data_IF_020441514046
#
_entry.id   IF_020441514046
#
_cell.length_a   1.000
_cell.length_b   1.000
_cell.length_c   1.000
_cell.angle_alpha   90.00
_cell.angle_beta   90.00
_cell.angle_gamma   90.00
#
_symmetry.space_group_name_H-M   'P 1'
#
loop_
_entity.id
_entity.type
_entity.pdbx_description
1 polymer ?
#
# COMPACT_ATOMS: atom_id res chain seq x y z
N UNK A 1 -7.03 13.33 -26.01
CA UNK A 1 -6.17 13.87 -24.50
C UNK A 1 -7.62 13.37 -23.85
N UNK A 2 -7.22 11.92 -23.13
CA UNK A 2 -8.04 11.26 -22.11
C UNK A 2 -6.74 11.69 -20.93
N UNK A 3 -7.58 12.84 -20.25
CA UNK A 3 -7.02 12.70 -18.92
C UNK A 3 -7.54 11.55 -17.98
N UNK A 4 -6.71 10.83 -17.92
CA UNK A 4 -6.66 9.77 -16.85
C UNK A 4 -6.01 10.17 -15.60
N UNK A 5 -7.05 10.29 -14.56
CA UNK A 5 -6.19 10.91 -13.01
C UNK A 5 -6.18 9.46 -12.61
N UNK A 6 -4.83 9.64 -11.89
CA UNK A 6 -4.22 8.52 -10.93
C UNK A 6 -4.37 8.63 -9.60
N UNK A 7 -4.97 7.57 -9.23
CA UNK A 7 -4.54 7.55 -7.67
C UNK A 7 -3.50 6.27 -7.33
N UNK A 8 -2.27 6.65 -6.80
CA UNK A 8 -1.49 5.80 -5.69
C UNK A 8 -2.23 5.83 -4.59
N UNK A 9 -2.68 4.44 -3.65
CA UNK A 9 -3.87 4.01 -3.26
C UNK A 9 -3.67 5.32 -1.57
N UNK A 10 -4.38 5.99 -1.79
CA UNK A 10 -5.35 7.16 -1.24
C UNK A 10 -6.65 6.83 -1.70
N UNK A 11 -7.61 5.90 -1.89
CA UNK A 11 -9.30 5.87 -1.97
C UNK A 11 -9.44 7.32 -2.84
N UNK A 12 -9.70 7.69 -4.00
CA UNK A 12 -10.60 8.86 -4.63
C UNK A 12 -11.40 8.46 -4.58
N UNK A 13 -12.12 8.23 -3.16
CA UNK A 13 -13.80 8.38 -2.41
C UNK A 13 -13.93 9.98 -3.38
N UNK A 14 -15.14 9.87 -4.28
CA UNK A 14 -15.91 11.03 -4.79
C UNK A 14 -15.82 11.12 -2.96
N UNK A 15 -16.44 12.83 -2.85
CA UNK A 15 -16.65 12.89 -1.40
C UNK A 15 -17.68 11.46 -0.94
N UNK A 16 -16.87 10.93 -0.16
CA UNK A 16 -17.99 9.51 0.37
C UNK A 16 -19.42 10.07 1.26
N UNK A 17 -20.13 9.38 0.54
CA UNK A 17 -21.84 9.08 1.19
C UNK A 17 -21.42 9.44 2.29
N UNK A 18 -21.53 10.66 3.50
CA UNK A 18 -21.32 9.92 4.54
C UNK A 18 -22.32 8.80 5.13
N UNK A 19 -21.24 8.34 5.62
CA UNK A 19 -22.00 6.76 6.48
C UNK A 19 -22.49 7.26 8.37
N UNK A 20 -22.98 6.25 8.30
CA UNK A 20 -23.77 6.41 9.55
C UNK A 20 -23.64 6.97 10.55
N UNK A 21 -22.13 7.17 10.88
CA UNK A 21 -21.34 7.05 11.96
C UNK A 21 -20.16 8.39 11.73
N UNK A 22 -20.56 9.00 10.55
CA UNK A 22 -19.38 10.07 9.86
C UNK A 22 -19.76 11.50 10.75
N UNK A 23 -19.02 12.20 11.01
CA UNK A 23 -19.45 13.87 11.69
C UNK A 23 -19.06 14.09 10.07
N UNK A 24 -20.10 15.33 10.01
CA UNK A 24 -19.68 16.04 8.66
C UNK A 24 -19.94 17.62 9.44
N UNK A 25 -19.07 18.63 8.98
CA UNK A 25 -19.08 20.11 8.83
C UNK A 25 -19.29 20.85 7.71
N UNK A 26 -20.41 21.70 7.95
CA UNK A 26 -20.75 22.63 6.39
C UNK A 26 -21.47 21.95 5.83
N UNK A 27 -22.47 20.91 6.53
CA UNK A 27 -23.56 20.87 5.87
C UNK A 27 -24.54 22.07 6.54
N UNK A 28 -24.32 22.71 7.14
CA UNK A 28 -25.52 23.99 7.81
C UNK A 28 -24.32 24.88 7.51
N UNK A 29 -24.67 25.92 6.48
CA UNK A 29 -23.67 27.31 6.47
C UNK A 29 -23.04 27.99 8.05
N UNK A 30 -21.56 28.17 7.86
CA UNK A 30 -20.84 28.88 8.22
C UNK A 30 -20.68 27.92 9.40
N UNK A 31 -21.03 26.95 9.94
CA UNK A 31 -20.77 25.87 10.48
C UNK A 31 -19.50 26.03 11.25
N UNK A 32 -19.09 25.93 12.65
CA UNK A 32 -17.96 25.93 13.03
C UNK A 32 -17.93 24.51 14.79
N UNK A 33 -16.94 23.83 14.23
CA UNK A 33 -16.36 22.77 15.26
C UNK A 33 -15.31 23.70 16.08
N UNK A 34 -15.44 23.80 17.04
CA UNK A 34 -14.20 23.74 18.00
C UNK A 34 -13.59 22.58 18.83
N UNK A 35 -12.83 21.66 18.60
CA UNK A 35 -12.00 20.82 19.38
C UNK A 35 -11.33 21.16 20.59
N UNK A 36 -11.52 22.08 21.84
CA UNK A 36 -10.59 22.39 23.01
C UNK A 36 -10.16 21.32 24.28
N UNK A 37 -10.97 20.23 23.90
CA UNK A 37 -10.76 18.34 24.74
C UNK A 37 -11.13 17.57 23.72
N UNK A 38 -10.93 16.13 24.16
CA UNK A 38 -11.06 14.89 23.69
C UNK A 38 -12.48 14.95 22.69
N UNK A 39 -11.77 15.19 21.57
CA UNK A 39 -13.40 14.27 20.64
C UNK A 39 -12.91 13.21 20.10
N UNK A 40 -13.97 12.32 20.18
CA UNK A 40 -13.63 10.87 18.68
C UNK A 40 -14.51 10.82 18.53
N UNK A 41 -14.28 10.41 16.58
CA UNK A 41 -15.10 10.60 15.20
C UNK A 41 -15.04 8.99 15.31
N UNK A 42 -15.86 8.27 15.41
CA UNK A 42 -15.92 6.41 14.80
C UNK A 42 -16.65 6.71 13.54
N UNK A 43 -15.37 6.93 12.97
CA UNK A 43 -15.73 7.27 11.21
C UNK A 43 -15.02 8.04 10.84
N UNK A 44 -15.61 8.56 9.67
CA UNK A 44 -14.63 9.84 8.97
C UNK A 44 -14.87 11.03 9.66
N UNK A 45 -14.31 12.50 9.20
CA UNK A 45 -14.53 13.49 9.60
C UNK A 45 -15.00 14.61 8.36
N UNK A 46 -15.84 14.56 7.96
CA UNK A 46 -15.70 15.58 6.48
C UNK A 46 -16.07 16.65 6.65
N UNK A 47 -15.33 17.71 6.24
CA UNK A 47 -15.43 19.01 6.26
C UNK A 47 -15.76 19.77 4.84
N UNK A 48 -16.95 20.22 4.72
CA UNK A 48 -17.55 20.59 3.33
C UNK A 48 -18.29 22.17 3.28
N UNK A 49 -18.40 22.39 1.92
CA UNK A 49 -18.72 23.89 1.85
C UNK A 49 -17.86 24.79 2.83
N UNK A 50 -18.42 25.94 3.61
CA UNK A 50 -17.85 26.71 4.39
C UNK A 50 -17.83 26.64 5.94
N UNK A 51 -17.79 25.08 5.63
CA UNK A 51 -17.31 24.41 7.32
C UNK A 51 -16.33 24.39 7.95
N UNK A 52 -15.73 24.41 9.04
CA UNK A 52 -14.46 24.68 9.46
C UNK A 52 -14.40 24.18 11.10
N UNK A 53 -13.84 23.01 11.17
CA UNK A 53 -13.18 22.81 12.37
C UNK A 53 -11.65 23.13 12.85
N UNK A 54 -11.66 23.92 14.01
CA UNK A 54 -10.59 24.62 14.65
C UNK A 54 -10.29 23.53 16.08
N UNK A 55 -9.32 23.33 15.75
CA UNK A 55 -8.04 22.63 17.09
C UNK A 55 -7.40 23.36 17.67
N UNK A 56 -7.89 23.05 19.27
CA UNK A 56 -7.74 23.82 20.07
C UNK A 56 -6.13 24.05 20.60
N UNK A 57 -5.56 24.64 21.42
CA UNK A 57 -4.05 23.57 22.17
C UNK A 57 -4.12 22.59 22.86
N UNK A 58 -5.29 22.30 23.40
CA UNK A 58 -5.53 21.33 24.93
C UNK A 58 -6.30 19.99 23.55
N UNK A 59 -7.04 20.41 22.67
CA UNK A 59 -7.30 19.39 21.68
C UNK A 59 -7.23 18.42 21.49
N UNK A 60 -7.70 17.17 21.63
CA UNK A 60 -7.14 15.83 20.64
C UNK A 60 -8.61 15.54 19.35
N UNK A 61 -8.25 15.25 18.62
CA UNK A 61 -9.18 14.87 17.60
C UNK A 61 -8.43 13.57 17.41
N UNK A 62 -9.42 12.44 17.68
CA UNK A 62 -9.48 10.75 17.32
C UNK A 62 -10.21 10.42 16.37
N UNK A 63 -9.59 10.20 15.55
CA UNK A 63 -10.20 10.21 13.57
C UNK A 63 -10.31 8.67 13.72
N UNK A 64 -10.96 7.24 13.10
CA UNK A 64 -10.62 6.05 13.28
C UNK A 64 -10.59 5.79 11.80
N UNK A 65 -11.10 6.69 10.65
CA UNK A 65 -10.77 6.29 9.28
C UNK A 65 -10.65 7.53 9.04
N UNK A 66 -10.64 8.42 8.07
CA UNK A 66 -10.41 9.35 7.25
C UNK A 66 -11.05 10.85 7.65
N UNK A 67 -9.91 11.65 7.39
CA UNK A 67 -10.52 13.15 7.53
C UNK A 67 -10.39 13.69 5.98
N UNK A 68 -11.58 14.24 5.74
CA UNK A 68 -11.82 14.51 4.34
C UNK A 68 -12.19 16.18 4.32
N UNK A 69 -11.15 16.97 3.50
CA UNK A 69 -11.48 18.64 3.55
C UNK A 69 -12.14 18.95 1.79
N UNK A 70 -13.13 19.30 1.34
CA UNK A 70 -13.82 19.37 0.29
C UNK A 70 -14.32 20.65 -0.19
N UNK A 71 -14.92 21.25 -0.47
CA UNK A 71 -15.39 22.38 -1.11
C UNK A 71 -14.09 23.69 -0.76
N UNK A 72 -14.58 24.58 0.48
CA UNK A 72 -13.96 25.68 1.09
C UNK A 72 -13.67 25.01 2.34
N UNK A 73 -14.03 23.61 2.64
CA UNK A 73 -14.13 22.99 3.76
C UNK A 73 -12.50 23.10 4.70
N UNK A 74 -12.20 23.55 5.65
CA UNK A 74 -11.16 23.87 6.63
C UNK A 74 -10.99 23.42 8.02
N UNK A 75 -9.81 23.08 8.23
CA UNK A 75 -9.02 22.71 9.71
C UNK A 75 -8.11 23.38 9.80
N UNK A 76 -8.23 24.00 11.04
CA UNK A 76 -7.01 24.96 11.43
C UNK A 76 -6.64 24.35 12.73
N UNK A 77 -5.39 24.34 13.03
CA UNK A 77 -5.14 23.85 14.49
C UNK A 77 -4.03 24.58 15.03
N UNK A 78 -3.80 24.94 15.78
CA UNK A 78 -2.88 26.13 16.15
C UNK A 78 -2.17 25.43 17.60
N UNK A 79 -2.03 24.32 17.48
CA UNK A 79 -1.75 22.95 18.93
C UNK A 79 -2.46 21.89 19.12
N UNK A 80 -2.52 20.94 19.65
CA UNK A 80 -3.42 20.07 19.63
C UNK A 80 -2.94 18.93 19.62
N UNK A 81 -3.49 17.83 18.96
CA UNK A 81 -2.97 16.75 18.43
C UNK A 81 -4.36 15.71 17.59
N UNK A 82 -3.81 15.18 16.90
CA UNK A 82 -4.64 14.54 15.64
C UNK A 82 -4.06 13.25 16.11
N UNK A 83 -5.47 12.12 16.11
CA UNK A 83 -4.60 10.84 16.48
C UNK A 83 -6.02 9.81 15.37
N UNK A 84 -5.00 9.01 14.62
CA UNK A 84 -5.20 8.11 14.01
C UNK A 84 -5.12 6.21 14.61
N UNK A 85 -6.28 5.95 15.23
CA UNK A 85 -5.82 4.35 15.85
C UNK A 85 -6.16 3.75 14.52
N UNK A 86 -5.33 2.74 14.23
CA UNK A 86 -5.28 2.17 13.34
C UNK A 86 -4.36 0.35 13.50
N UNK A 87 -5.23 -0.20 12.54
CA UNK A 87 -4.91 -1.76 13.00
C UNK A 87 -4.07 -2.50 11.93
N UNK A 88 -3.99 -1.61 10.89
CA UNK A 88 -3.04 -1.91 9.55
C UNK A 88 -2.43 -0.92 9.32
N UNK A 89 -1.36 -0.57 8.31
CA UNK A 89 -1.00 0.20 7.80
C UNK A 89 -1.59 1.41 6.52
N UNK A 90 -2.06 2.08 6.65
CA UNK A 90 -2.54 3.23 5.64
C UNK A 90 -4.46 3.12 5.24
N UNK A 91 -4.98 2.92 7.02
CA UNK A 91 -5.81 2.50 7.35
C UNK A 91 -6.52 3.50 7.04
N UNK A 92 -6.06 4.89 7.75
CA UNK A 92 -6.78 6.10 8.04
C UNK A 92 -5.78 7.15 6.97
N UNK A 93 -6.55 8.11 6.28
CA UNK A 93 -5.92 9.13 5.42
C UNK A 93 -6.58 10.71 6.02
N UNK A 94 -5.43 11.40 5.50
CA UNK A 94 -5.83 13.09 5.42
C UNK A 94 -6.14 13.28 3.93
N UNK A 95 -7.30 13.83 3.77
CA UNK A 95 -7.32 14.11 2.22
C UNK A 95 -8.73 15.75 2.05
N UNK A 96 -7.33 16.40 0.77
CA UNK A 96 -7.70 17.65 0.85
C UNK A 96 -7.93 18.30 -0.27
N UNK A 97 -9.01 18.62 -0.64
CA UNK A 97 -9.66 18.29 -2.36
C UNK A 97 -10.46 20.00 -2.69
N UNK A 98 -10.87 20.27 -3.82
CA UNK A 98 -11.13 21.41 -4.41
C UNK A 98 -10.57 22.98 -3.98
N UNK A 99 -11.10 23.57 -3.28
CA UNK A 99 -10.33 24.74 -2.19
C UNK A 99 -10.40 24.38 -0.31
N UNK A 100 -10.56 23.21 -0.74
CA UNK A 100 -10.31 22.69 0.96
C UNK A 100 -8.74 22.98 1.46
N UNK A 101 -8.40 23.25 2.71
CA UNK A 101 -7.64 24.12 3.25
C UNK A 101 -7.31 23.23 4.47
N UNK A 102 -5.89 22.51 4.51
CA UNK A 102 -5.15 22.28 6.35
C UNK A 102 -4.12 23.39 6.44
N UNK A 103 -4.75 23.77 7.94
CA UNK A 103 -3.56 24.61 8.32
C UNK A 103 -2.74 24.51 9.81
N UNK A 104 -1.91 23.51 9.82
CA UNK A 104 -1.67 23.03 10.88
C UNK A 104 -0.42 23.70 11.64
N UNK A 105 -0.42 24.49 12.66
CA UNK A 105 0.65 24.98 13.79
C UNK A 105 0.89 24.36 15.05
N UNK A 106 1.89 23.81 15.40
CA UNK A 106 2.55 23.35 16.70
C UNK A 106 1.57 21.97 16.94
N UNK A 107 0.79 21.67 15.93
CA UNK A 107 0.18 20.50 16.26
C UNK A 107 1.00 18.95 15.93
N UNK A 108 0.90 17.91 17.10
CA UNK A 108 1.23 17.02 16.72
C UNK A 108 0.46 15.49 16.40
N UNK A 109 0.64 15.26 15.04
CA UNK A 109 -0.20 14.02 14.39
C UNK A 109 0.48 12.64 14.96
N UNK A 110 -0.70 11.72 15.12
CA UNK A 110 -0.16 10.33 15.64
C UNK A 110 -0.78 9.43 14.78
N UNK A 111 0.07 8.71 14.37
CA UNK A 111 -0.46 7.40 13.48
C UNK A 111 -0.70 5.95 14.01
N UNK A 112 -0.81 5.82 15.72
CA UNK A 112 -1.02 4.77 16.02
C UNK A 112 -0.56 3.75 15.86
N UNK A 113 1.06 3.66 15.93
CA UNK A 113 2.09 2.95 15.43
C UNK A 113 2.06 2.36 13.76
N UNK A 114 1.41 3.24 12.99
CA UNK A 114 1.41 2.90 11.11
C UNK A 114 1.76 3.73 10.63
N UNK A 115 2.13 3.71 9.39
CA UNK A 115 1.69 4.32 8.05
C UNK A 115 0.51 5.46 7.83
N UNK A 116 0.06 6.47 7.65
CA UNK A 116 -0.88 6.85 7.00
C UNK A 116 -1.01 7.70 5.96
N UNK A 117 -2.15 8.05 4.95
CA UNK A 117 -1.72 8.52 3.36
C UNK A 117 -2.27 9.81 3.52
N UNK A 118 -1.57 10.74 3.00
CA UNK A 118 -2.36 12.33 2.95
C UNK A 118 -2.23 12.80 1.30
N UNK A 119 -3.46 13.00 0.92
CA UNK A 119 -3.61 13.03 -0.61
C UNK A 119 -3.98 14.34 -0.90
N UNK A 120 -3.34 15.56 -1.56
CA UNK A 120 -3.36 16.96 -1.79
C UNK A 120 -3.73 17.31 -2.77
N UNK A 121 -5.04 17.73 -3.68
CA UNK A 121 -5.21 18.35 -4.06
C UNK A 121 -5.43 19.70 -4.29
N UNK A 122 -5.42 20.77 -3.18
CA UNK A 122 -5.54 21.66 -2.99
C UNK A 122 -4.48 22.61 -2.17
N UNK A 123 -4.95 23.14 -0.60
CA UNK A 123 -3.82 23.59 0.06
C UNK A 123 -3.32 23.06 1.61
N UNK A 124 -2.28 22.87 1.84
CA UNK A 124 -1.74 22.36 3.26
C UNK A 124 -0.45 23.26 3.45
N UNK A 125 -1.17 23.80 4.83
CA UNK A 125 0.54 24.41 5.43
C UNK A 125 0.41 23.72 6.70
N UNK A 126 1.76 23.48 6.70
CA UNK A 126 2.45 22.96 8.27
C UNK A 126 3.19 23.97 8.38
N UNK A 127 3.54 24.38 9.64
CA UNK A 127 4.48 25.02 10.37
C UNK A 127 4.45 24.55 11.67
N UNK A 128 5.52 24.08 11.92
CA UNK A 128 6.18 23.19 14.20
C UNK A 128 5.20 22.38 13.95
N UNK A 129 4.87 21.34 13.26
CA UNK A 129 3.99 19.99 13.17
C UNK A 129 5.32 18.34 13.65
N UNK A 130 4.83 17.77 14.38
CA UNK A 130 4.97 16.40 14.84
C UNK A 130 4.33 15.29 14.22
N UNK A 131 5.16 14.18 13.74
CA UNK A 131 4.22 13.01 13.32
C UNK A 131 5.16 12.21 14.32
N UNK A 132 4.52 11.56 15.27
CA UNK A 132 4.60 10.82 16.18
C UNK A 132 4.19 9.69 15.54
N UNK A 133 4.73 8.23 16.19
CA UNK A 133 4.08 6.75 15.97
C UNK A 133 3.34 6.57 15.17
N UNK A 134 4.38 6.83 13.18
CA UNK A 134 3.53 6.03 12.40
C UNK A 134 4.69 7.15 11.60
N UNK A 135 4.03 7.16 9.89
CA UNK A 135 5.02 7.57 9.28
C UNK A 135 3.65 8.22 7.75
N UNK A 136 3.82 9.16 7.34
CA UNK A 136 3.26 9.72 6.38
C UNK A 136 3.74 9.94 5.07
N UNK A 137 2.82 9.23 4.35
CA UNK A 137 2.94 9.09 2.47
C UNK A 137 2.11 9.94 1.79
N UNK A 138 2.58 10.98 1.33
CA UNK A 138 1.96 12.31 0.33
C UNK A 138 2.39 12.02 -0.84
N UNK A 139 0.70 12.26 -1.32
CA UNK A 139 0.29 12.04 -3.01
C UNK A 139 0.00 13.34 -2.89
N UNK A 140 0.53 14.26 -4.27
CA UNK A 140 0.35 15.64 -4.05
C UNK A 140 -0.07 15.55 -5.96
N UNK A 141 -1.11 16.07 -6.36
CA UNK A 141 -2.06 15.63 -7.67
C UNK A 141 -2.19 17.09 -7.93
N UNK A 142 -3.07 17.20 -8.76
CA UNK A 142 -3.31 18.44 -10.07
C UNK A 142 -3.60 19.42 -8.93
N UNK A 143 -3.18 20.60 -8.93
CA UNK A 143 -3.75 21.69 -8.38
C UNK A 143 -2.71 21.51 -6.89
N UNK A 144 -2.47 20.73 -6.15
CA UNK A 144 -1.76 20.81 -5.15
C UNK A 144 -0.80 21.87 -4.46
N UNK A 145 -0.89 22.04 -3.23
CA UNK A 145 0.33 23.20 -2.81
C UNK A 145 0.69 22.74 -1.44
N UNK A 146 1.50 22.68 -1.25
CA UNK A 146 1.69 21.99 0.39
C UNK A 146 3.79 23.09 0.42
N UNK A 147 2.97 23.40 1.81
CA UNK A 147 4.19 24.09 2.42
C UNK A 147 3.98 23.54 3.74
N UNK A 148 5.71 23.03 4.21
CA UNK A 148 6.22 22.68 5.53
C UNK A 148 7.30 23.03 5.94
N UNK A 149 7.29 23.50 7.49
CA UNK A 149 8.48 24.66 7.73
C UNK A 149 8.39 23.45 9.48
N UNK A 150 9.46 23.61 9.58
CA UNK A 150 9.91 22.63 10.93
C UNK A 150 9.52 21.95 10.87
N UNK A 151 9.08 20.91 10.22
CA UNK A 151 8.20 19.74 10.59
C UNK A 151 9.50 18.72 11.25
N UNK A 152 8.58 17.89 11.42
CA UNK A 152 9.69 16.59 12.20
C UNK A 152 8.87 15.24 12.02
N UNK A 153 9.73 14.30 11.70
CA UNK A 153 9.47 12.92 11.02
C UNK A 153 8.35 13.28 9.80
N UNK A 154 8.87 14.43 8.57
CA UNK A 154 7.96 14.65 7.81
C UNK A 154 7.54 14.09 6.93
N UNK A 155 7.69 12.72 6.33
CA UNK A 155 7.31 11.66 5.75
C UNK A 155 8.17 11.48 4.00
N UNK A 156 7.33 10.55 2.95
CA UNK A 156 7.50 10.40 1.87
C UNK A 156 6.92 11.22 0.95
N UNK A 157 7.17 11.91 -0.38
CA UNK A 157 6.50 12.76 -1.67
C UNK A 157 6.29 12.31 -2.36
N UNK A 158 5.23 11.96 -2.80
CA UNK A 158 4.81 12.01 -4.39
C UNK A 158 4.46 13.51 -5.44
N UNK A 159 4.60 13.63 -6.22
CA UNK A 159 4.16 14.54 -6.90
C UNK A 159 3.07 14.41 -8.41
N UNK A 160 2.21 13.86 -8.20
CA UNK A 160 1.79 12.79 -8.92
C UNK A 160 1.14 13.39 -10.54
N UNK A 161 1.08 15.29 -10.24
CA UNK A 161 0.13 15.93 -11.04
C UNK A 161 1.01 17.40 -10.98
N UNK A 162 0.34 18.03 -11.84
CA UNK A 162 1.10 19.60 -11.55
C UNK A 162 0.84 20.47 -10.48
N UNK A 163 1.75 20.43 -9.55
CA UNK A 163 1.54 21.02 -8.03
C UNK A 163 2.77 21.53 -7.60
N UNK A 164 2.69 22.04 -6.45
CA UNK A 164 3.93 23.09 -5.59
C UNK A 164 3.95 22.43 -4.70
N UNK A 165 5.52 21.89 -4.10
CA UNK A 165 6.03 21.12 -2.51
C UNK A 165 6.99 22.13 -2.52
N UNK A 166 6.73 22.91 -1.36
CA UNK A 166 7.88 23.80 -0.46
C UNK A 166 8.57 23.28 0.63
N UNK A 167 9.40 22.93 0.74
CA UNK A 167 9.96 22.50 2.43
C UNK A 167 10.76 23.09 3.06
N UNK A 168 11.21 23.55 4.17
CA UNK A 168 12.02 24.03 4.72
C UNK A 168 12.38 23.67 6.34
N UNK A 169 13.26 23.48 6.59
CA UNK A 169 13.85 22.83 7.83
C UNK A 169 13.15 21.67 8.48
N UNK A 170 12.98 20.94 7.48
CA UNK A 170 12.33 19.40 8.26
C UNK A 170 13.20 18.25 8.23
N UNK A 171 13.03 17.66 8.95
CA UNK A 171 13.23 16.21 8.67
C UNK A 171 12.86 14.75 8.34
N UNK A 172 14.06 13.86 8.11
CA UNK A 172 13.36 12.49 7.55
C UNK A 172 12.53 12.54 6.40
N UNK A 173 12.54 13.03 5.28
CA UNK A 173 11.89 13.20 4.02
C UNK A 173 12.60 12.64 3.16
N UNK A 174 11.58 11.42 2.46
CA UNK A 174 11.84 10.74 0.99
C UNK A 174 11.46 11.19 0.27
N UNK A 175 12.19 12.32 -0.62
CA UNK A 175 11.32 12.61 -1.84
C UNK A 175 11.50 11.80 -3.05
N UNK A 176 10.37 11.27 -3.48
CA UNK A 176 10.24 10.61 -5.26
C UNK A 176 10.20 11.62 -6.23
N UNK A 177 11.21 11.87 -7.07
CA UNK A 177 11.56 12.15 -8.50
C UNK A 177 10.13 11.53 -9.49
N UNK A 178 9.46 12.36 -9.23
CA UNK A 178 8.43 11.20 -10.00
C UNK A 178 8.38 11.44 -11.46
N UNK A 179 7.89 10.68 -12.23
CA UNK A 179 8.06 10.72 -13.32
C UNK A 179 7.08 10.66 -14.46
N UNK A 180 5.81 11.19 -14.95
CA UNK A 180 4.92 11.11 -15.68
C UNK A 180 5.17 10.49 -17.03
N UNK A 181 4.72 10.31 -17.86
CA UNK A 181 4.68 10.01 -19.19
C UNK A 181 5.56 10.91 -20.04
N UNK A 182 5.78 10.67 -20.66
CA UNK A 182 6.83 11.39 -21.79
C UNK A 182 7.52 12.18 -21.15
N UNK A 183 7.71 12.13 -19.62
CA UNK A 183 9.51 12.96 -19.07
C UNK A 183 10.39 12.03 -19.25
N UNK A 184 11.45 13.03 -19.47
CA UNK A 184 12.69 12.49 -19.22
C UNK A 184 13.80 13.40 -18.67
N UNK A 185 15.00 12.31 -17.61
CA UNK A 185 15.89 13.02 -17.09
C UNK A 185 16.67 12.25 -17.18
N UNK A 186 17.97 12.80 -17.20
CA UNK A 186 19.60 12.67 -17.03
C UNK A 186 20.18 13.37 -16.14
N UNK A 187 20.39 12.73 -14.55
CA UNK A 187 20.74 13.55 -13.75
C UNK A 187 21.56 12.64 -12.80
N UNK A 188 21.66 13.41 -11.70
CA UNK A 188 22.54 12.67 -10.39
C UNK A 188 21.78 13.30 -9.14
N UNK A 189 21.49 12.60 -8.39
CA UNK A 189 20.31 13.08 -7.07
C UNK A 189 21.46 13.75 -6.03
N UNK A 190 21.54 14.50 -4.95
CA UNK A 190 22.54 14.46 -4.04
C UNK A 190 22.49 13.44 -3.45
N UNK A 191 23.44 13.30 -2.41
CA UNK A 191 23.70 12.26 -1.43
C UNK A 191 22.48 12.81 -0.23
N UNK A 192 22.58 11.16 0.18
CA UNK A 192 21.70 11.03 1.00
C UNK A 192 21.54 11.62 2.22
N UNK A 193 21.20 12.68 3.75
CA UNK A 193 21.51 13.69 4.56
C UNK A 193 21.82 14.69 4.60
N UNK A 194 21.91 15.26 4.35
CA UNK A 194 21.83 17.22 4.86
C UNK A 194 21.40 17.76 3.76
N UNK A 195 20.36 18.56 3.68
CA UNK A 195 20.47 19.23 1.86
C UNK A 195 20.28 20.61 2.43
N UNK A 196 21.34 21.38 1.86
CA UNK A 196 21.04 22.88 1.88
C UNK A 196 19.73 23.46 1.08
N UNK A 197 19.90 22.79 -0.27
CA UNK A 197 19.01 23.71 -1.08
C UNK A 197 18.95 22.26 -2.35
N UNK A 198 17.71 21.97 -3.10
CA UNK A 198 17.37 21.03 -3.97
C UNK A 198 16.56 21.98 -4.68
N UNK A 199 16.15 22.22 -6.03
CA UNK A 199 15.07 23.07 -6.96
C UNK A 199 14.74 22.14 -7.97
N UNK A 200 13.69 21.95 -8.15
CA UNK A 200 13.11 21.05 -9.64
C UNK A 200 11.76 21.96 -10.06
N UNK A 201 11.78 22.54 -11.23
CA UNK A 201 10.94 23.50 -11.86
C UNK A 201 11.23 23.09 -13.54
N UNK A 202 10.59 24.30 -14.03
CA UNK A 202 10.34 24.22 -15.67
C UNK A 202 11.91 24.97 -16.63
N UNK A 203 12.59 25.46 -15.08
CA UNK A 203 13.95 25.89 -15.81
C UNK A 203 15.20 24.49 -15.70
N UNK A 204 14.78 23.33 -15.38
CA UNK A 204 15.58 22.43 -14.87
C UNK A 204 16.44 21.73 -16.12
N UNK A 205 17.60 22.20 -16.35
CA UNK A 205 18.04 21.54 -17.57
C UNK A 205 17.92 19.81 -17.96
N UNK A 206 17.83 19.37 -16.75
CA UNK A 206 18.26 17.85 -16.65
C UNK A 206 17.15 17.33 -16.61
N UNK A 207 15.94 17.77 -16.71
CA UNK A 207 14.78 17.02 -16.81
C UNK A 207 13.53 18.00 -17.51
N UNK A 208 12.73 16.87 -18.57
CA UNK A 208 11.54 17.67 -19.01
C UNK A 208 10.43 16.85 -19.05
N UNK A 209 9.11 17.60 -19.37
CA UNK A 209 8.15 16.62 -18.94
C UNK A 209 7.47 16.59 -17.34
N UNK A 210 7.89 17.34 -16.70
CA UNK A 210 7.44 17.11 -15.08
C UNK A 210 6.83 18.14 -14.96
N UNK A 211 5.76 18.32 -14.57
CA UNK A 211 4.42 18.82 -14.44
C UNK A 211 4.54 20.37 -13.46
N UNK A 212 4.97 19.83 -12.47
CA UNK A 212 5.61 19.99 -10.91
C UNK A 212 6.79 20.96 -10.44
N UNK A 213 6.24 21.70 -9.30
CA UNK A 213 7.75 22.60 -8.66
C UNK A 213 7.96 22.09 -7.34
N UNK A 214 9.12 21.63 -6.87
CA UNK A 214 9.97 21.12 -5.65
C UNK A 214 10.70 22.60 -5.29
N UNK A 215 10.89 22.49 -4.14
CA UNK A 215 11.41 23.74 -3.11
C UNK A 215 12.16 23.17 -2.06
N UNK A 216 13.04 22.67 -1.38
CA UNK A 216 13.82 21.62 -0.42
C UNK A 216 15.05 22.47 -0.03
N UNK A 217 14.75 23.40 0.83
CA UNK A 217 15.62 23.88 1.86
C UNK A 217 16.20 23.49 3.36
N UNK A 218 17.47 23.82 3.82
CA UNK A 218 17.64 23.51 4.89
C UNK A 218 17.28 22.43 5.50
N UNK A 219 17.15 21.04 4.99
CA UNK A 219 16.27 19.95 5.71
C UNK A 219 17.44 18.77 5.39
N UNK A 220 16.86 18.05 6.52
CA UNK A 220 17.88 16.77 7.37
C UNK A 220 17.13 15.35 7.11
N UNK A 221 18.80 14.53 7.02
CA UNK A 221 17.72 12.75 6.94
C UNK A 221 17.00 12.51 5.31
N UNK A 222 17.25 13.60 4.27
CA UNK A 222 16.70 13.77 3.19
C UNK A 222 16.92 12.17 2.36
N UNK A 223 16.22 11.52 1.99
CA UNK A 223 16.38 10.36 1.42
C UNK A 223 15.79 10.29 -0.31
N UNK A 224 16.25 9.83 -1.23
CA UNK A 224 15.71 9.97 -2.72
C UNK A 224 15.12 8.86 -3.15
N UNK A 225 14.24 8.87 -3.73
CA UNK A 225 13.64 7.91 -5.02
C UNK A 225 13.05 8.17 -5.86
N UNK A 226 12.64 7.30 -6.91
CA UNK A 226 12.83 7.91 -8.04
C UNK A 226 11.37 6.98 -8.75
N UNK A 227 10.09 7.44 -8.88
CA UNK A 227 8.97 7.00 -9.89
C UNK A 227 8.75 6.96 -11.29
N UNK A 228 8.87 6.13 -11.54
CA UNK A 228 8.51 6.20 -13.21
C UNK A 228 7.41 5.80 -13.43
N UNK A 229 6.68 6.06 -14.29
CA UNK A 229 5.19 6.18 -15.21
C UNK A 229 5.36 5.41 -16.81
N UNK A 230 4.16 4.87 -16.86
CA UNK A 230 4.46 4.39 -18.72
C UNK A 230 5.04 6.01 -19.65
N UNK A 231 5.62 5.64 -20.07
CA UNK A 231 6.45 6.44 -21.05
C UNK A 231 7.45 7.37 -20.68
N UNK A 232 7.79 7.18 -19.39
CA UNK A 232 9.11 7.74 -18.44
C UNK A 232 10.30 6.96 -19.17
N UNK A 233 11.11 8.29 -19.52
CA UNK A 233 12.79 7.63 -19.78
C UNK A 233 13.75 8.56 -18.80
N UNK A 234 14.39 7.26 -17.74
CA UNK A 234 15.06 8.02 -17.06
C UNK A 234 16.78 7.61 -17.23
N UNK A 235 18.04 8.30 -16.93
CA UNK A 235 18.86 8.07 -16.72
C UNK A 235 19.10 8.48 -15.28
N UNK A 236 19.53 7.78 -14.70
CA UNK A 236 20.29 8.11 -12.91
C UNK A 236 21.69 7.85 -12.92
N UNK A 237 22.41 8.80 -12.86
CA UNK A 237 24.16 8.81 -12.13
C UNK A 237 24.29 8.87 -11.00
N UNK A 238 25.14 8.48 -10.70
CA UNK A 238 26.10 8.72 -9.68
C UNK A 238 25.37 9.04 -8.02
N UNK A 239 24.27 8.01 -7.97
CA UNK A 239 23.49 8.75 -6.80
C UNK A 239 23.17 6.86 -6.23
N UNK A 240 22.78 7.37 -4.68
CA UNK A 240 22.15 6.36 -3.97
C UNK A 240 20.29 6.70 -3.78
N UNK A 241 19.92 5.39 -4.01
CA UNK A 241 18.47 5.68 -4.18
C UNK A 241 17.81 5.09 -2.96
N UNK A 242 17.37 5.15 -2.44
CA UNK A 242 16.45 4.62 -0.86
C UNK A 242 15.60 3.68 -1.39
N UNK A 243 14.92 4.23 -2.69
CA UNK A 243 14.22 3.32 -3.17
C UNK A 243 13.78 3.55 -5.23
N UNK A 244 13.41 2.57 -5.84
CA UNK A 244 13.06 3.00 -7.14
C UNK A 244 12.32 2.00 -7.15
N UNK A 245 10.95 3.00 -7.81
CA UNK A 245 9.29 2.63 -8.01
C UNK A 245 8.99 2.40 -9.62
N UNK A 246 8.03 1.76 -9.79
CA UNK A 246 7.58 2.09 -11.17
C UNK A 246 5.98 1.79 -11.33
N UNK A 247 5.24 2.37 -11.92
CA UNK A 247 4.08 2.23 -12.27
C UNK A 247 3.70 1.95 -13.06
N UNK A 248 2.68 1.23 -13.43
CA UNK A 248 2.59 0.13 -15.13
C UNK A 248 0.96 0.47 -15.04
N UNK A 249 0.54 1.15 -16.65
CA UNK A 249 -1.12 1.59 -16.34
C UNK A 249 -1.34 1.81 -17.77
N UNK A 250 -0.96 0.73 -18.90
CA UNK A 250 -1.39 0.42 -19.98
C UNK A 250 -1.90 -0.35 -20.73
N UNK A 251 -2.19 -1.56 -19.83
CA UNK A 251 -2.55 -2.75 -20.50
C UNK A 251 -1.30 -3.64 -20.94
N UNK A 252 -0.49 -2.95 -20.36
CA UNK A 252 1.24 -4.02 -20.85
C UNK A 252 0.95 -5.34 -20.02
N UNK A 253 1.40 -6.46 -20.93
CA UNK A 253 1.90 -7.74 -20.19
C UNK A 253 3.46 -7.53 -19.75
N UNK A 254 4.10 -7.23 -18.62
CA UNK A 254 5.55 -7.35 -18.49
C UNK A 254 5.87 -8.15 -17.47
N UNK A 255 7.18 -8.63 -17.80
CA UNK A 255 7.91 -9.59 -17.07
C UNK A 255 9.39 -8.53 -16.46
N UNK A 256 9.16 -9.13 -15.39
CA UNK A 256 9.77 -8.50 -14.23
C UNK A 256 10.83 -9.69 -13.43
N UNK A 257 12.66 -9.84 -14.12
CA UNK A 257 13.24 -11.44 -13.49
C UNK A 257 14.43 -10.25 -13.19
N UNK A 258 14.92 -11.17 -11.93
CA UNK A 258 16.00 -11.35 -11.02
C UNK A 258 16.44 -9.68 -10.79
N UNK A 259 15.81 -8.47 -10.05
CA UNK A 259 15.60 -7.34 -9.19
C UNK A 259 16.11 -7.83 -7.57
N UNK A 260 17.58 -7.32 -7.63
CA UNK A 260 18.03 -7.83 -6.12
C UNK A 260 17.89 -6.21 -5.09
N UNK A 261 17.22 -6.16 -3.83
CA UNK A 261 17.24 -5.33 -3.04
C UNK A 261 18.99 -4.94 -2.75
N UNK A 262 19.36 -3.68 -2.57
CA UNK A 262 20.99 -3.53 -1.99
C UNK A 262 22.18 -3.13 -3.36
N UNK A 263 21.46 -3.91 -4.49
CA UNK A 263 22.22 -3.29 -5.46
C UNK A 263 22.78 -2.60 -5.97
N UNK A 264 24.07 -2.25 -6.81
CA UNK A 264 25.18 -0.88 -7.40
C UNK A 264 25.02 -1.62 -8.61
N UNK A 265 24.32 -0.72 -9.50
CA UNK A 265 24.15 -0.49 -11.14
C UNK A 265 25.56 0.23 -11.88
N UNK A 266 26.34 -0.55 -12.15
CA UNK A 266 27.73 0.33 -12.86
C UNK A 266 26.95 0.88 -14.32
N UNK A 267 26.73 0.00 -14.76
CA UNK A 267 25.71 0.88 -16.38
C UNK A 267 24.77 -0.15 -16.72
N UNK A 268 23.52 -0.21 -15.87
CA UNK A 268 21.93 -1.62 -16.15
C UNK A 268 21.06 -0.35 -16.64
N UNK A 269 20.70 -1.13 -17.69
CA UNK A 269 19.12 -0.57 -18.64
C UNK A 269 18.28 -1.26 -18.10
N UNK A 270 16.96 -1.02 -17.96
CA UNK A 270 15.45 -1.91 -18.24
C UNK A 270 14.93 -1.10 -18.26
N UNK A 271 13.91 -2.15 -19.17
CA UNK A 271 13.32 -1.38 -20.07
C UNK A 271 11.39 -2.73 -19.74
N UNK A 272 10.61 -1.66 -19.62
CA UNK A 272 9.61 -3.05 -18.51
C UNK A 272 8.45 -2.02 -19.29
N UNK A 273 7.42 -2.47 -20.15
CA UNK A 273 6.42 -2.00 -21.17
C UNK A 273 7.18 -0.49 -22.02
N UNK A 274 6.55 0.32 -21.39
CA UNK A 274 6.95 2.00 -22.17
C UNK A 274 8.02 2.59 -20.66
N UNK A 275 7.95 2.24 -20.00
CA UNK A 275 9.01 2.89 -18.49
C UNK A 275 10.45 2.36 -18.82
N UNK A 276 11.12 3.30 -18.53
CA UNK A 276 12.82 3.25 -19.21
C UNK A 276 13.56 3.03 -17.93
N UNK A 277 14.59 2.61 -17.24
CA UNK A 277 15.51 3.23 -16.53
C UNK A 277 17.19 2.95 -16.97
N UNK A 278 17.62 3.70 -16.65
CA UNK A 278 19.05 3.42 -17.09
C UNK A 278 19.88 3.99 -15.77
N UNK A 279 20.77 3.28 -15.06
CA UNK A 279 21.10 3.38 -13.69
C UNK A 279 22.90 3.29 -14.25
N UNK A 280 23.55 4.34 -13.68
CA UNK A 280 24.89 4.58 -13.91
C UNK A 280 25.62 4.59 -12.52
N UNK A 281 26.52 3.60 -12.36
CA UNK A 281 27.02 3.84 -11.09
C UNK A 281 26.48 4.38 -9.61
N UNK A 282 25.01 3.72 -9.48
CA UNK A 282 23.99 4.26 -8.78
C UNK A 282 23.73 2.52 -7.94
N UNK A 283 23.23 2.83 -6.86
CA UNK A 283 23.07 1.99 -5.95
C UNK A 283 21.33 2.32 -5.41
N UNK A 284 20.58 1.31 -5.57
CA UNK A 284 19.40 0.59 -5.52
C UNK A 284 19.27 0.14 -3.86
N UNK A 285 18.49 0.41 -3.03
CA UNK A 285 18.40 0.18 -1.90
C UNK A 285 17.26 -1.41 -2.00
N UNK A 286 16.27 -0.64 -2.37
CA UNK A 286 14.92 -1.45 -2.65
C UNK A 286 14.08 -0.76 -4.24
N UNK A 287 13.40 -2.68 -4.59
CA UNK A 287 12.94 -2.33 -5.70
C UNK A 287 10.88 -1.97 -5.68
N UNK A 288 10.06 -1.30 -5.92
CA UNK A 288 8.66 -1.04 -5.71
C UNK A 288 8.06 -1.26 -6.76
N UNK A 289 7.27 -1.99 -6.98
CA UNK A 289 6.52 -2.53 -8.63
C UNK A 289 4.84 -2.04 -8.47
N UNK A 290 4.20 -1.62 -9.08
CA UNK A 290 2.42 -0.95 -8.98
C UNK A 290 1.72 -0.95 -10.04
N UNK A 291 1.14 -2.19 -10.08
CA UNK A 291 0.38 -2.87 -11.67
C UNK A 291 -0.95 -2.31 -11.42
N UNK A 292 -1.65 -1.21 -12.44
CA UNK A 292 -3.12 -0.60 -12.97
C UNK A 292 -3.51 -1.08 -13.64
N UNK A 293 -4.94 -0.58 -13.46
CA UNK A 293 -5.49 -0.69 -14.79
C UNK A 293 -5.82 -2.26 -15.27
N UNK A 294 -5.63 -2.93 -16.24
CA UNK A 294 -5.60 -3.84 -16.70
C UNK A 294 -4.31 -4.52 -16.92
N UNK A 295 -3.28 -4.03 -16.40
CA UNK A 295 -1.85 -4.57 -16.68
C UNK A 295 -1.80 -6.09 -15.95
N UNK A 296 -0.74 -7.04 -16.61
CA UNK A 296 -0.59 -7.79 -16.34
C UNK A 296 1.01 -7.87 -16.02
N UNK A 297 1.59 -8.00 -14.75
CA UNK A 297 2.65 -7.92 -14.54
C UNK A 297 2.88 -9.33 -13.72
N UNK A 298 4.43 -9.43 -14.56
CA UNK A 298 5.20 -10.95 -13.91
C UNK A 298 6.09 -10.79 -13.04
N UNK A 299 6.36 -10.93 -12.02
CA UNK A 299 7.27 -10.89 -11.12
C UNK A 299 8.30 -12.29 -10.60
N UNK A 300 9.49 -13.02 -11.30
CA UNK A 300 10.18 -13.83 -10.86
C UNK A 300 11.47 -13.60 -10.42
N UNK A 301 11.63 -14.71 -9.55
CA UNK A 301 13.24 -14.75 -8.77
C UNK A 301 13.82 -13.97 -8.59
N UNK A 302 12.97 -12.86 -8.27
CA UNK A 302 13.10 -11.21 -7.61
C UNK A 302 13.37 -10.96 -6.28
N UNK A 303 14.08 -9.99 -5.28
CA UNK A 303 13.54 -9.13 -4.08
C UNK A 303 13.39 -8.29 -4.51
N UNK A 304 11.94 -7.97 -3.91
CA UNK A 304 11.12 -6.40 -3.91
C UNK A 304 10.58 -6.08 -2.98
N UNK A 305 10.36 -4.68 -2.34
CA UNK A 305 10.17 -4.16 -1.18
C UNK A 305 8.30 -4.06 -0.99
N UNK A 306 7.94 -3.91 -1.70
CA UNK A 306 6.53 -3.66 -1.98
C UNK A 306 5.96 -3.55 -3.64
N UNK A 307 4.81 -4.13 -3.26
CA UNK A 307 4.09 -4.60 -4.48
C UNK A 307 2.55 -4.51 -4.62
N UNK A 308 2.28 -3.38 -5.33
CA UNK A 308 0.35 -3.36 -5.86
C UNK A 308 0.17 -3.57 -6.47
N UNK A 309 -1.32 -4.55 -6.48
CA UNK A 309 -2.10 -4.77 -7.74
C UNK A 309 -3.73 -3.97 -7.84
N UNK A 310 -3.85 -2.77 -8.53
CA UNK A 310 -4.94 -2.13 -7.73
C UNK A 310 -5.99 -2.45 -9.24
N UNK A 311 -7.04 -1.37 -9.17
CA UNK A 311 -8.18 -1.41 -10.37
C UNK A 311 -8.28 -3.09 -11.49
N UNK A 312 -8.01 -3.27 -12.08
CA UNK A 312 -8.45 -4.59 -12.19
C UNK A 312 -6.73 -5.34 -13.26
N UNK A 313 -5.55 -4.90 -12.51
CA UNK A 313 -4.49 -5.51 -12.77
C UNK A 313 -4.17 -6.78 -12.34
N UNK A 314 -3.33 -7.91 -12.88
CA UNK A 314 -3.23 -8.99 -12.28
C UNK A 314 -1.51 -8.97 -12.31
N UNK A 315 -1.36 -9.14 -10.66
CA UNK A 315 0.10 -9.40 -10.41
C UNK A 315 0.34 -10.77 -10.12
N UNK A 316 1.41 -11.44 -10.86
CA UNK A 316 1.83 -12.75 -10.47
C UNK A 316 3.48 -12.44 -9.76
N UNK A 317 3.62 -13.15 -8.78
CA UNK A 317 4.80 -12.89 -8.11
C UNK A 317 5.39 -14.61 -7.68
N UNK A 318 6.07 -15.35 -8.73
CA UNK A 318 6.92 -16.44 -8.75
C UNK A 318 8.76 -16.88 -8.07
N UNK A 319 8.98 -17.48 -7.05
CA UNK A 319 10.02 -17.63 -6.52
C UNK A 319 10.73 -16.40 -5.83
N UNK A 320 9.53 -15.43 -5.25
CA UNK A 320 10.45 -14.11 -5.57
C UNK A 320 10.27 -13.73 -4.07
N UNK A 321 10.88 -13.03 -3.03
CA UNK A 321 10.78 -12.51 -2.02
C UNK A 321 10.02 -10.88 -1.77
N UNK A 322 9.45 -10.71 -1.27
CA UNK A 322 8.95 -9.35 -0.75
C UNK A 322 9.43 -9.19 0.40
N UNK A 323 10.05 -8.45 0.68
CA UNK A 323 11.28 -8.36 2.35
C UNK A 323 10.11 -6.56 2.82
N UNK A 324 9.32 -6.02 2.42
CA UNK A 324 8.80 -5.09 3.13
C UNK A 324 9.63 -3.75 3.33
N UNK A 325 10.86 -3.72 2.35
CA UNK A 325 11.97 -2.76 2.80
C UNK A 325 11.74 -1.49 2.53
N UNK A 326 10.41 -1.45 0.96
CA UNK A 326 9.83 -0.28 0.59
C UNK A 326 8.44 -0.17 1.23
N UNK A 327 7.36 -0.86 1.81
CA UNK A 327 6.14 -0.95 2.19
C UNK A 327 5.65 -2.42 2.66
N UNK A 328 4.07 -2.12 2.15
CA UNK A 328 3.38 -3.34 2.18
C UNK A 328 3.33 -3.93 0.91
N UNK A 329 2.22 -4.98 0.82
CA UNK A 329 1.92 -5.21 -0.05
C UNK A 329 0.37 -5.33 -0.36
N UNK A 330 -0.12 -4.50 -1.64
CA UNK A 330 -1.41 -4.46 -1.80
C UNK A 330 -2.21 -4.75 -2.86
N UNK A 331 -4.02 -5.22 -2.40
CA UNK A 331 -4.50 -5.44 -3.97
C UNK A 331 -5.93 -4.62 -3.19
N UNK A 332 -6.46 -3.92 -4.03
CA UNK A 332 -7.89 -3.43 -4.25
C UNK A 332 -8.32 -2.81 -5.34
N UNK A 333 -9.30 -2.62 -5.53
CA UNK A 333 -10.33 -2.76 -7.20
C UNK A 333 -10.71 -3.69 -6.72
N UNK A 334 -10.55 -4.39 -8.14
CA UNK A 334 -10.90 -5.72 -8.72
C UNK A 334 -9.36 -6.41 -9.30
N UNK A 335 -8.40 -5.63 -8.50
CA UNK A 335 -7.22 -6.09 -8.65
C UNK A 335 -6.94 -7.82 -8.41
N UNK A 336 -6.07 -8.76 -8.91
CA UNK A 336 -5.39 -9.76 -9.04
C UNK A 336 -4.39 -9.73 -8.87
N UNK A 337 -3.74 -10.73 -7.16
CA UNK A 337 -2.51 -10.74 -6.89
C UNK A 337 -1.94 -12.38 -6.33
N UNK A 338 -1.16 -13.30 -7.33
CA UNK A 338 -0.97 -14.35 -7.37
C UNK A 338 0.52 -14.80 -6.84
N UNK A 339 0.71 -15.07 -5.76
CA UNK A 339 1.68 -15.60 -5.17
C UNK A 339 2.02 -16.78 -4.33
N UNK A 340 3.20 -17.40 -5.65
CA UNK A 340 3.88 -19.27 -6.57
C UNK A 340 4.47 -19.27 -5.62
N UNK A 341 5.19 -19.77 -4.59
CA UNK A 341 6.08 -20.49 -4.25
C UNK A 341 7.33 -19.41 -3.88
N UNK A 342 6.44 -18.22 -2.99
CA UNK A 342 7.03 -16.85 -2.82
C UNK A 342 7.22 -16.96 -1.24
N UNK A 343 8.16 -15.60 -1.21
CA UNK A 343 8.29 -15.46 0.38
C UNK A 343 7.57 -13.63 0.51
N UNK A 344 6.65 -13.98 1.57
CA UNK A 344 6.15 -12.21 1.95
C UNK A 344 6.76 -12.16 3.78
N UNK A 345 7.41 -11.35 3.65
CA UNK A 345 7.86 -10.65 4.96
C UNK A 345 7.68 -9.49 5.67
N UNK A 346 6.46 -8.67 5.06
CA UNK A 346 5.86 -7.64 4.83
C UNK A 346 4.22 -7.69 5.35
N UNK A 347 3.61 -6.39 5.26
CA UNK A 347 1.62 -6.76 5.77
C UNK A 347 1.10 -6.80 4.40
N UNK A 348 0.20 -7.93 4.62
CA UNK A 348 -0.58 -7.80 3.14
C UNK A 348 -2.10 -7.13 3.53
N UNK A 349 -2.35 -6.51 2.71
CA UNK A 349 -3.91 -6.11 3.09
C UNK A 349 -4.50 -5.87 1.12
N UNK A 350 -5.68 -6.33 1.49
CA UNK A 350 -6.64 -6.74 0.20
C UNK A 350 -7.64 -5.83 0.66
N UNK A 351 -8.52 -5.32 -0.53
CA UNK A 351 -9.31 -4.03 -0.42
C UNK A 351 -10.24 -4.17 -1.38
N UNK A 352 -11.74 -3.82 -1.19
CA UNK A 352 -12.74 -3.61 -2.07
C UNK A 352 -13.07 -4.69 -2.69
N UNK A 353 -12.89 -5.26 -4.18
CA UNK A 353 -13.39 -6.30 -4.64
C UNK A 353 -12.31 -7.62 -5.15
N UNK A 354 -11.22 -7.44 -4.45
CA UNK A 354 -9.71 -7.82 -4.81
C UNK A 354 -10.20 -9.46 -4.95
N UNK A 355 -9.11 -9.74 -5.19
CA UNK A 355 -8.91 -10.89 -5.02
C UNK A 355 -7.22 -11.23 -4.69
N UNK A 356 -6.28 -12.25 -3.65
CA UNK A 356 -5.37 -12.66 -3.85
C UNK A 356 -5.51 -14.21 -3.18
N UNK A 357 -4.40 -15.07 -4.35
CA UNK A 357 -3.78 -16.54 -4.23
C UNK A 357 -2.91 -16.58 -3.36
N UNK A 358 -2.65 -17.05 -2.88
CA UNK A 358 -1.63 -17.86 -2.69
C UNK A 358 -0.72 -19.33 -2.45
N UNK A 359 -0.38 -19.70 -3.47
CA UNK A 359 -0.12 -21.34 -3.34
C UNK A 359 1.54 -21.43 -3.16
N UNK A 360 1.43 -22.46 -2.06
CA UNK A 360 3.07 -23.12 -1.89
C UNK A 360 4.22 -21.67 -1.34
N UNK A 361 3.23 -21.22 -0.62
CA UNK A 361 4.26 -19.69 -0.35
C UNK A 361 4.19 -19.43 1.18
N UNK A 362 5.04 -18.66 1.83
CA UNK A 362 4.85 -18.30 3.29
C UNK A 362 4.71 -16.90 3.56
N UNK A 363 4.03 -16.50 4.26
CA UNK A 363 3.15 -15.29 4.78
C UNK A 363 3.93 -14.65 6.17
N UNK A 364 5.35 -14.53 6.71
CA UNK A 364 5.50 -14.15 7.97
C UNK A 364 5.11 -12.93 8.19
N UNK A 365 4.52 -11.82 8.30
CA UNK A 365 4.31 -10.83 8.75
C UNK A 365 3.44 -11.38 9.78
N UNK A 366 3.04 -10.74 10.92
CA UNK A 366 2.01 -10.43 11.73
C UNK A 366 0.63 -9.62 11.35
N UNK A 367 0.50 -9.12 9.82
CA UNK A 367 -0.43 -8.69 9.62
C UNK A 367 -0.80 -8.92 7.93
N UNK A 368 -1.52 -9.27 7.95
CA UNK A 368 -2.52 -10.10 6.64
C UNK A 368 -4.21 -9.92 7.21
N UNK A 369 -4.16 -8.10 6.48
CA UNK A 369 -5.95 -8.03 6.41
C UNK A 369 -6.30 -8.04 5.57
N UNK A 370 -7.88 -8.62 5.35
CA UNK A 370 -8.81 -8.20 3.74
C UNK A 370 -10.06 -7.69 4.31
N UNK A 371 -10.52 -6.49 3.90
CA UNK A 371 -11.72 -5.37 4.61
C UNK A 371 -12.29 -5.68 3.40
N UNK A 372 -13.56 -5.03 3.46
CA UNK A 372 -14.53 -4.74 2.02
C UNK A 372 -15.15 -5.80 1.38
N UNK A 373 -15.01 -5.99 0.27
CA UNK A 373 -15.26 -7.59 -0.42
C UNK A 373 -14.37 -8.32 -0.73
N UNK A 374 -12.85 -7.86 -0.23
CA UNK A 374 -12.07 -8.39 -0.53
C UNK A 374 -11.96 -10.40 0.03
N UNK A 375 -11.34 -10.99 -1.37
CA UNK A 375 -11.00 -12.67 -1.22
C UNK A 375 -10.02 -12.77 -1.00
N UNK A 376 -9.47 -13.44 -0.23
CA UNK A 376 -7.63 -14.30 0.03
C UNK A 376 -7.96 -15.44 0.28
N UNK A 377 -7.18 -16.12 -0.62
CA UNK A 377 -7.18 -17.93 -0.87
C UNK A 377 -5.93 -18.74 -0.60
N UNK A 378 -5.62 -18.87 0.68
CA UNK A 378 -3.98 -19.80 0.76
C UNK A 378 -4.57 -21.01 0.78
N UNK A 379 -3.33 -21.77 -0.19
CA UNK A 379 -3.07 -22.69 -0.27
C UNK A 379 -1.76 -23.49 0.19
N UNK A 380 -1.58 -24.16 1.04
CA UNK A 380 -0.64 -24.70 1.53
C UNK A 380 0.42 -23.44 2.00
N UNK A 381 0.27 -22.36 2.31
CA UNK A 381 0.56 -21.15 2.77
C UNK A 381 0.74 -21.36 4.33
N UNK A 382 1.66 -21.28 5.26
CA UNK A 382 1.66 -20.98 6.44
C UNK A 382 1.98 -19.23 6.45
N UNK A 383 1.07 -18.69 7.44
CA UNK A 383 0.90 -17.75 8.19
C UNK A 383 1.76 -17.57 9.49
N UNK A 384 2.00 -16.45 9.81
CA UNK A 384 2.96 -16.25 11.01
C UNK A 384 2.16 -15.30 12.09
N UNK A 385 1.14 -14.38 11.21
CA UNK A 385 0.32 -13.69 12.50
C UNK A 385 -1.27 -14.65 11.81
N UNK A 386 -2.29 -14.15 12.81
CA UNK A 386 -3.77 -14.56 12.17
C UNK A 386 -3.95 -13.97 11.24
N UNK A 387 -4.85 -14.16 10.50
CA UNK A 387 -5.20 -13.73 8.92
C UNK A 387 -6.62 -13.01 9.84
N UNK A 388 -6.86 -11.48 9.41
CA UNK A 388 -8.23 -10.98 9.88
C UNK A 388 -9.05 -10.58 8.38
N UNK A 389 -10.03 -11.01 8.20
CA UNK A 389 -11.40 -10.67 7.68
C UNK A 389 -12.15 -9.57 8.65
N UNK A 390 -12.53 -8.34 7.95
CA UNK A 390 -13.23 -7.01 8.39
C UNK A 390 -14.18 -7.07 7.19
N UNK A 391 -15.33 -6.28 7.65
CA UNK A 391 -16.53 -6.15 6.76
C UNK A 391 -16.86 -7.45 6.10
N UNK A 392 -17.34 -7.49 4.90
CA UNK A 392 -17.99 -8.49 3.92
C UNK A 392 -16.71 -9.31 3.62
N UNK A 393 -15.44 -9.19 4.17
CA UNK A 393 -14.20 -10.31 3.27
C UNK A 393 -14.10 -10.70 3.69
N UNK A 394 -13.13 -11.95 2.82
CA UNK A 394 -13.53 -13.71 3.33
C UNK A 394 -12.17 -14.35 3.15
N UNK A 395 -11.40 -14.68 3.86
CA UNK A 395 -9.92 -15.76 3.87
C UNK A 395 -10.58 -17.46 3.65
N UNK A 396 -9.95 -17.87 2.52
CA UNK A 396 -9.91 -19.32 2.77
C UNK A 396 -8.55 -19.78 3.31
N UNK A 397 -8.13 -20.57 4.01
CA UNK A 397 -6.99 -20.87 4.68
C UNK A 397 -7.02 -22.80 4.57
N UNK A 398 -6.58 -22.95 3.59
CA UNK A 398 -6.13 -24.71 2.98
C UNK A 398 -4.83 -25.33 3.10
N UNK A 399 -4.81 -26.21 3.85
CA UNK A 399 -3.23 -26.88 3.91
C UNK A 399 -3.45 -28.24 3.74
N UNK A 400 -2.51 -29.10 3.11
CA UNK A 400 -2.17 -30.36 3.65
C UNK A 400 -0.88 -30.37 3.55
N UNK A 401 -0.63 -30.88 4.74
CA UNK A 401 0.97 -31.39 5.19
C UNK A 401 1.23 -32.23 4.57
N UNK A 402 2.84 -32.00 3.77
CA UNK A 402 3.84 -33.13 3.56
C UNK A 402 3.00 -34.61 3.97
N UNK A 403 3.01 -35.44 3.63
CA UNK A 403 2.29 -36.93 4.35
C UNK A 403 3.73 -38.33 4.21
N UNK A 404 4.38 -38.70 4.95
CA UNK A 404 4.93 -40.20 4.47
C UNK A 404 4.21 -41.24 5.38
N UNK A 405 3.96 -42.14 4.35
CA UNK A 405 3.25 -43.40 5.15
C UNK A 405 3.83 -44.75 4.52
N UNK A 406 3.58 -45.81 5.75
CA UNK A 406 3.59 -46.94 5.12
C UNK A 406 2.71 -47.57 4.81
N UNK A 407 2.23 -48.36 3.86
CA UNK A 407 1.16 -49.19 3.18
C UNK A 407 0.88 -50.12 4.18
N UNK A 408 -0.32 -49.85 4.50
CA UNK A 408 -1.23 -50.41 5.40
C UNK A 408 -1.33 -50.18 6.99
N UNK A 409 -0.82 -49.29 6.97
CA UNK A 409 -1.16 -48.31 7.91
C UNK A 409 -2.10 -47.15 8.10
N UNK A 410 -2.50 -46.93 9.20
CA UNK A 410 -3.92 -45.67 9.00
C UNK A 410 -3.19 -44.59 9.31
N UNK A 411 -2.80 -43.35 8.87
CA UNK A 411 -2.12 -42.45 9.10
C UNK A 411 -3.02 -41.11 9.26
N UNK A 412 -2.11 -39.88 10.07
CA UNK A 412 -3.53 -38.85 9.94
C UNK A 412 -2.89 -37.73 9.04
N UNK A 413 -3.42 -37.38 8.57
CA UNK A 413 -3.38 -36.46 7.19
C UNK A 413 -3.73 -34.93 8.11
N UNK A 414 -2.56 -34.25 8.56
CA UNK A 414 -2.59 -33.24 9.24
C UNK A 414 -2.86 -31.65 8.01
N UNK A 415 -3.33 -30.41 8.75
CA UNK A 415 -3.79 -29.56 8.01
C UNK A 415 -4.80 -28.44 8.58
N UNK A 416 -5.31 -27.90 7.41
CA UNK A 416 -5.92 -26.85 7.65
C UNK A 416 -7.37 -26.77 6.50
N UNK A 417 -8.49 -26.86 7.29
CA UNK A 417 -9.64 -26.74 6.62
C UNK A 417 -10.49 -25.78 7.33
N UNK A 418 -10.62 -24.43 6.91
CA UNK A 418 -11.43 -23.32 7.30
C UNK A 418 -11.59 -22.00 6.62
N UNK A 419 -12.89 -21.33 6.86
CA UNK A 419 -12.97 -19.82 6.46
C UNK A 419 -13.08 -19.13 7.33
N UNK A 420 -12.08 -17.85 7.58
CA UNK A 420 -12.09 -16.62 8.73
C UNK A 420 -12.89 -15.63 7.73
N UNK A 421 -14.02 -15.10 8.17
CA UNK A 421 -14.90 -14.10 8.03
C UNK A 421 -15.30 -12.84 8.29
N UNK A 422 -15.47 -11.89 7.67
CA UNK A 422 -15.57 -10.74 8.00
C UNK A 422 -17.01 -10.95 8.78
N UNK A 423 -17.84 -9.85 9.61
CA UNK A 423 -19.00 -9.43 10.47
C UNK A 423 -19.58 -9.79 9.76
N UNK A 424 -19.70 -9.11 8.28
CA UNK A 424 -20.68 -8.73 7.12
C UNK A 424 -20.92 -9.55 5.93
N UNK A 425 -19.78 -11.02 6.40
CA UNK A 425 -19.77 -11.19 4.89
C UNK A 425 -20.45 -12.99 4.69
N UNK A 426 -21.09 -12.66 3.77
CA UNK A 426 -22.47 -13.66 3.23
C UNK A 426 -21.75 -15.06 3.38
N UNK A 427 -20.73 -15.67 3.09
CA UNK A 427 -19.76 -16.74 2.69
C UNK A 427 -19.49 -17.18 3.98
N UNK A 428 -20.02 -18.64 4.44
CA UNK A 428 -19.86 -19.47 5.38
C UNK A 428 -19.53 -20.66 5.41
N UNK A 429 -18.59 -21.77 6.46
CA UNK A 429 -17.72 -22.78 6.12
C UNK A 429 -19.21 -23.77 5.96
N UNK A 430 -19.55 -24.21 4.74
CA UNK A 430 -20.28 -25.53 5.26
C UNK A 430 -19.58 -27.15 4.88
N UNK A 431 -18.63 -27.28 4.52
CA UNK A 431 -18.02 -28.79 4.65
C UNK A 431 -17.07 -28.74 3.94
N UNK A 432 -15.93 -29.94 4.54
CA UNK A 432 -14.76 -29.85 3.32
C UNK A 432 -14.61 -31.27 3.56
N UNK A 433 -14.04 -31.85 2.54
CA UNK A 433 -13.70 -33.19 2.20
C UNK A 433 -12.06 -33.56 1.51
N UNK A 434 -11.92 -34.93 2.01
CA UNK A 434 -10.39 -34.90 1.76
C UNK A 434 -10.55 -36.34 0.85
N UNK A 435 -9.66 -36.34 -0.38
CA UNK A 435 -9.63 -36.77 -1.15
C UNK A 435 -8.04 -37.27 -1.85
N UNK A 436 -7.15 -38.59 -2.52
CA UNK A 436 -6.90 -38.72 -3.07
C UNK A 436 -6.77 -38.94 -4.43
N UNK A 437 -5.41 -38.70 -5.34
CA UNK A 437 -5.09 -39.25 -6.66
C UNK A 437 -4.17 -40.21 -6.83
N UNK A 438 -4.57 -41.37 -7.97
CA UNK A 438 -3.32 -41.72 -8.22
C UNK A 438 -3.18 -41.55 -9.70
N UNK A 439 -3.39 -40.30 -10.28
CA UNK A 439 -3.53 -39.93 -11.37
C UNK A 439 -4.42 -40.55 -12.75
N UNK A 440 -5.35 -41.45 -12.14
CA UNK A 440 -6.87 -42.11 -12.64
C UNK A 440 -7.76 -41.10 -12.44
N UNK A 441 -8.09 -40.88 -11.27
CA UNK A 441 -9.15 -40.05 -10.50
C UNK A 441 -8.86 -39.74 -9.02
N UNK A 442 -10.01 -39.36 -8.90
CA UNK A 442 -9.86 -38.66 -7.02
C UNK A 442 -10.84 -39.81 -6.52
N UNK A 443 -10.36 -40.42 -5.26
CA UNK A 443 -10.80 -41.22 -4.57
C UNK A 443 -11.11 -40.45 -3.14
N UNK A 444 -12.42 -40.47 -2.29
CA UNK A 444 -12.09 -39.90 -0.83
C UNK A 444 -11.95 -40.65 0.07
N UNK A 445 -11.32 -39.96 0.87
CA UNK A 445 -10.10 -40.62 2.30
C UNK A 445 -11.71 -40.52 3.30
N UNK A 446 -12.14 -38.99 2.85
CA UNK A 446 -12.93 -38.50 4.15
C UNK A 446 -13.78 -37.48 3.95
N UNK A 447 -15.45 -37.69 4.35
CA UNK A 447 -16.14 -35.75 4.00
C UNK A 447 -17.60 -36.57 3.40
N UNK A 448 -18.16 -35.73 3.63
CA UNK A 448 -17.78 -34.01 4.41
C UNK A 448 -18.50 -34.01 5.67
N UNK A 449 -17.39 -33.41 6.04
CA UNK A 449 -16.95 -32.68 6.89
C UNK A 449 -17.80 -31.49 7.78
N UNK A 450 -18.49 -31.46 8.36
CA UNK A 450 -18.99 -30.07 8.62
C UNK A 450 -18.34 -28.83 9.58
N UNK A 451 -17.33 -29.31 10.44
CA UNK A 451 -16.27 -28.66 11.10
C UNK A 451 -15.47 -28.43 11.03
N UNK A 452 -14.78 -26.63 10.54
CA UNK A 452 -13.90 -26.41 10.30
C UNK A 452 -12.42 -26.83 10.96
N UNK A 453 -11.67 -27.37 10.47
CA UNK A 453 -10.19 -27.44 11.15
C UNK A 453 -9.41 -26.54 10.50
N UNK A 454 -8.52 -25.70 11.68
CA UNK A 454 -7.66 -24.61 11.66
C UNK A 454 -6.05 -25.39 11.86
N UNK A 455 -5.71 -26.23 12.53
CA UNK A 455 -4.93 -26.91 12.24
C UNK A 455 -4.86 -27.92 13.14
N UNK A 456 -4.69 -29.22 12.30
CA UNK A 456 -5.08 -30.27 12.81
C UNK A 456 -5.23 -31.30 12.40
N UNK A 457 -5.84 -32.87 12.31
CA UNK A 457 -6.19 -34.03 11.46
C UNK A 457 -7.38 -33.49 10.58
N UNK A 458 -7.12 -33.72 9.45
CA UNK A 458 -8.18 -33.62 8.48
C UNK A 458 -9.15 -34.65 8.06
N UNK A 459 -8.22 -35.73 8.31
CA UNK A 459 -8.88 -37.07 8.37
C UNK A 459 -7.87 -38.04 8.36
N UNK A 460 -8.46 -39.62 8.57
CA UNK A 460 -7.46 -40.79 9.04
C UNK A 460 -6.95 -41.56 7.32
N UNK A 461 -5.93 -41.78 7.11
CA UNK A 461 -6.15 -42.43 5.96
C UNK A 461 -5.48 -44.07 5.88
N UNK A 462 -6.15 -45.04 5.48
CA UNK A 462 -5.94 -45.98 5.61
C UNK A 462 -5.13 -46.67 3.93
N UNK A 463 -4.01 -46.53 4.26
CA UNK A 463 -2.67 -46.85 2.98
C UNK A 463 -3.04 -48.46 2.34
N UNK A 464 -3.92 -49.18 2.79
CA UNK A 464 -3.74 -50.81 2.38
C UNK A 464 -4.04 -50.78 1.00
N UNK A 465 -4.97 -50.45 0.64
CA UNK A 465 -5.30 -50.58 -0.90
C UNK A 465 -4.50 -49.57 -1.53
N UNK A 466 -3.26 -48.26 -0.93
CA UNK A 466 -2.90 -47.88 -2.37
C UNK A 466 -1.57 -48.33 -2.89
N UNK A 467 -0.94 -48.11 -3.87
CA UNK A 467 0.14 -48.71 -3.64
C UNK A 467 1.10 -47.81 -3.54
N UNK A 468 2.73 -48.28 -3.55
CA UNK A 468 3.76 -47.16 -3.48
C UNK A 468 4.48 -46.52 -4.25
N UNK A 469 4.21 -45.12 -3.89
CA UNK A 469 4.10 -44.37 -4.69
C UNK A 469 4.13 -42.58 -4.33
N UNK A 470 4.72 -42.08 -5.30
CA UNK A 470 4.35 -40.59 -4.85
C UNK A 470 3.03 -40.15 -5.71
N UNK A 471 2.25 -39.67 -4.69
CA UNK A 471 1.08 -38.84 -5.05
C UNK A 471 0.59 -37.45 -4.85
N UNK A 472 0.14 -36.88 -5.85
CA UNK A 472 0.11 -35.49 -5.74
C UNK A 472 -1.72 -35.33 -4.83
#
# INVERSE_FOLDING_TARGET
MRTGTLALTILLTIPAVARGNDLVIGDTPGEVLVVDSLLTVDGSLVVINDGRVELGTNGVLRVTDEIQLAGDGTLIGAGGRIEFPQTYDYESQLLVWDRGTLDLSGTIIDGGGRSFSVAVGASVVFNNVEVVDGFATWAIFDGGDVALSDVVNTGEFLQLGPSSLSMTRCDFVLFWLTLPDGSVVDTALPPPGDVALFELNDQTPWASGIPYTTHIEDCTQTMWAVMARDGADSTIRDSQLRVVGSIFENDDAIEIVGLANGAVLADSTFQWGRVRHRFVNTSVQTWNLYAWQQTDLTIRTSVVGEIFSEDQAIVTVEQSVCDGTGGHIETSGQGQLFFLHSLCLTQLTSLDDSLVVAANSSFLSPTVDATDGAIIAFYNTPTFGDPRAHDAAVIFDVAIEPLEATRGDTVPIMGAARVIRGPESPIDFVSYGVAFSDGAGWSLIDGPVGDPTPDGVLAEWNTAAVAPGQYP
#
